data_IF_961757689938
#
_entry.id   IF_961757689938
#
_cell.length_a   1.000
_cell.length_b   1.000
_cell.length_c   1.000
_cell.angle_alpha   90.00
_cell.angle_beta   90.00
_cell.angle_gamma   90.00
#
_symmetry.space_group_name_H-M   'P 1'
#
loop_
_entity.id
_entity.type
_entity.pdbx_description
1 polymer ?
#
# COMPACT_ATOMS: atom_id res chain seq x y z
N UNK A 1 -7.86 15.84 1.05
CA UNK A 1 -8.15 14.84 0.55
C UNK A 1 -7.29 13.46 0.53
N UNK A 2 -7.06 13.18 1.78
CA UNK A 2 -6.36 11.82 2.22
C UNK A 2 -7.28 10.32 2.34
N UNK A 3 -8.16 10.72 1.94
CA UNK A 3 -9.49 9.35 2.46
C UNK A 3 -9.24 8.24 1.51
N UNK A 4 -9.91 9.01 0.60
CA UNK A 4 -9.60 7.64 -1.13
C UNK A 4 -8.30 6.77 -1.03
N UNK A 5 -7.25 7.34 -1.02
CA UNK A 5 -5.70 6.51 -1.02
C UNK A 5 -5.91 5.93 0.29
N UNK A 6 -6.03 6.17 1.44
CA UNK A 6 -6.03 5.51 3.08
C UNK A 6 -7.20 4.11 2.42
N UNK A 7 -8.35 4.54 2.26
CA UNK A 7 -9.70 3.44 2.14
C UNK A 7 -8.91 2.10 1.30
N UNK A 8 -8.40 2.71 0.17
CA UNK A 8 -7.56 2.17 -0.55
C UNK A 8 -6.72 0.98 -0.24
N UNK A 9 -5.84 1.43 0.35
CA UNK A 9 -4.45 1.15 1.09
C UNK A 9 -5.56 -0.11 1.97
N UNK A 10 -6.50 0.19 2.69
CA UNK A 10 -6.92 -0.59 3.77
C UNK A 10 -7.33 -1.71 3.26
N UNK A 11 -8.69 -1.67 2.70
CA UNK A 11 -9.13 -2.79 1.52
C UNK A 11 -8.10 -3.40 0.66
N UNK A 12 -7.10 -3.15 0.22
CA UNK A 12 -6.53 -3.67 -0.47
C UNK A 12 -5.74 -4.62 0.45
N UNK A 13 -5.13 -4.20 1.50
CA UNK A 13 -4.12 -4.80 2.57
C UNK A 13 -4.99 -5.82 3.26
N UNK A 14 -6.68 -5.75 3.40
CA UNK A 14 -7.25 -6.62 4.06
C UNK A 14 -7.64 -7.72 2.90
N UNK A 15 -8.12 -7.72 1.45
CA UNK A 15 -7.93 -8.67 0.69
C UNK A 15 -6.83 -9.57 0.11
N UNK A 16 -5.60 -9.27 -0.18
CA UNK A 16 -4.48 -9.39 -0.15
C UNK A 16 -3.56 -10.18 0.64
N UNK A 17 -3.70 -9.68 2.08
CA UNK A 17 -2.86 -10.26 3.09
C UNK A 17 -3.21 -11.02 4.30
N UNK A 18 -4.67 -10.26 4.85
CA UNK A 18 -5.13 -10.70 5.57
C UNK A 18 -6.38 -11.66 5.56
N UNK A 19 -6.67 -11.68 5.03
CA UNK A 19 -7.84 -12.80 4.34
C UNK A 19 -7.19 -13.94 3.82
N UNK A 20 -5.89 -13.80 3.21
CA UNK A 20 -5.25 -15.26 2.71
C UNK A 20 -4.56 -15.60 3.42
N UNK A 21 -4.39 -15.10 4.47
CA UNK A 21 -3.69 -15.67 6.16
C UNK A 21 -4.53 -15.78 6.84
N UNK A 22 -5.49 -15.68 7.01
CA UNK A 22 -6.72 -16.61 7.88
C UNK A 22 -7.32 -17.47 7.60
N UNK A 23 -7.54 -17.65 5.85
CA UNK A 23 -7.63 -18.74 5.05
C UNK A 23 -6.43 -19.97 5.16
N UNK A 24 -5.32 -19.64 5.87
CA UNK A 24 -3.88 -20.75 5.54
C UNK A 24 -3.36 -21.39 4.47
N UNK A 25 -3.90 -20.00 3.53
CA UNK A 25 -3.11 -20.01 2.35
C UNK A 25 -1.79 -19.54 2.18
N UNK A 26 -1.47 -18.78 3.54
CA UNK A 26 0.15 -18.15 3.12
C UNK A 26 0.55 -18.51 4.46
N UNK A 27 1.25 -19.66 4.29
CA UNK A 27 1.95 -20.41 5.96
C UNK A 27 3.61 -19.90 5.62
N UNK A 28 4.03 -19.01 5.13
CA UNK A 28 5.40 -18.34 5.15
C UNK A 28 5.52 -17.24 5.77
N UNK A 29 5.91 -16.87 6.89
CA UNK A 29 6.66 -15.38 7.30
C UNK A 29 7.17 -14.44 6.18
N UNK A 30 7.88 -15.15 5.16
CA UNK A 30 9.10 -14.47 3.92
C UNK A 30 7.60 -13.87 3.03
N UNK A 31 6.86 -14.99 2.79
CA UNK A 31 5.69 -14.73 1.80
C UNK A 31 4.88 -13.65 2.34
N UNK A 32 4.29 -13.52 3.09
CA UNK A 32 3.35 -12.50 3.98
C UNK A 32 4.25 -11.29 4.16
N UNK A 33 5.53 -11.37 4.53
CA UNK A 33 6.03 -10.17 4.51
C UNK A 33 6.69 -9.62 3.04
N UNK A 34 7.02 -9.96 1.87
CA UNK A 34 7.40 -9.81 0.68
C UNK A 34 5.35 -9.18 -0.05
N UNK A 35 4.66 -10.11 0.37
CA UNK A 35 3.21 -9.83 -0.32
C UNK A 35 2.73 -8.25 0.33
N UNK A 36 2.93 -7.91 1.63
CA UNK A 36 2.00 -6.95 2.38
C UNK A 36 3.08 -5.50 2.13
N UNK A 37 4.67 -5.98 2.04
CA UNK A 37 5.61 -4.78 1.15
C UNK A 37 4.96 -4.71 -0.01
N UNK A 38 4.90 -5.40 -0.90
CA UNK A 38 5.06 -5.00 -1.77
C UNK A 38 3.16 -4.17 -2.66
N UNK A 39 2.27 -4.63 -1.78
CA UNK A 39 1.28 -4.03 -1.82
C UNK A 39 0.78 -2.44 -0.88
N UNK A 40 1.61 -2.20 0.27
CA UNK A 40 1.92 -1.19 0.28
C UNK A 40 3.09 -0.17 -0.35
N UNK A 41 4.19 -0.98 -1.16
CA UNK A 41 4.65 0.02 -2.50
C UNK A 41 3.63 0.46 -3.35
N UNK A 42 2.75 -0.59 -4.14
CA UNK A 42 2.01 -0.21 -5.33
C UNK A 42 1.00 0.39 -4.86
N UNK A 43 0.04 0.12 -3.70
CA UNK A 43 -1.25 0.98 -3.54
C UNK A 43 -1.20 2.10 -2.38
N UNK A 44 -0.12 2.10 -1.59
CA UNK A 44 0.53 3.38 -1.01
C UNK A 44 1.43 4.26 -1.20
N UNK A 45 2.01 3.86 -2.20
CA UNK A 45 3.53 4.37 -2.76
C UNK A 45 2.88 5.09 -4.12
N UNK A 46 2.55 4.45 -5.02
CA UNK A 46 2.60 4.43 -6.41
C UNK A 46 1.17 5.22 -7.17
N UNK A 47 0.32 4.92 -6.44
CA UNK A 47 -1.19 4.43 -6.61
C UNK A 47 -1.51 6.62 -6.28
N UNK A 48 -0.93 7.06 -5.28
CA UNK A 48 -1.67 8.40 -4.82
C UNK A 48 -0.45 9.59 -5.93
N UNK A 49 0.83 8.69 -6.28
CA UNK A 49 1.70 9.58 -6.92
C UNK A 49 0.81 9.74 -8.18
N UNK A 50 -0.16 8.88 -9.25
CA UNK A 50 0.31 8.75 -10.36
C UNK A 50 -1.41 9.43 -10.05
N UNK A 51 -2.01 9.28 -9.27
CA UNK A 51 -3.32 10.56 -9.54
C UNK A 51 -3.21 12.02 -9.18
N UNK A 52 -1.93 11.60 -8.60
CA UNK A 52 -1.39 13.67 -8.22
C UNK A 52 -0.84 14.14 -9.60
N UNK A 53 -0.32 13.55 -10.34
CA UNK A 53 0.18 14.00 -11.52
C UNK A 53 -0.78 14.28 -12.87
N UNK A 54 -1.43 13.61 -13.02
CA UNK A 54 -2.93 14.09 -13.85
C UNK A 54 -3.52 15.35 -13.52
N UNK A 55 -4.08 15.48 -11.98
CA UNK A 55 -5.15 16.11 -11.89
C UNK A 55 -4.17 17.94 -11.52
N UNK A 56 -2.98 17.94 -11.07
CA UNK A 56 -2.07 19.03 -11.01
C UNK A 56 -1.37 19.39 -12.38
N UNK A 57 -1.06 18.43 -13.46
CA UNK A 57 -1.06 18.67 -14.44
C UNK A 57 -2.23 19.58 -15.44
N UNK A 58 -3.31 19.11 -15.20
CA UNK A 58 -4.50 19.56 -16.07
C UNK A 58 -5.00 20.84 -15.30
N UNK A 59 -4.63 20.78 -14.00
CA UNK A 59 -4.98 22.21 -13.35
C UNK A 59 -3.86 23.27 -13.97
N UNK A 60 -2.57 22.49 -14.09
CA UNK A 60 -1.49 23.73 -14.71
C UNK A 60 -1.80 23.98 -15.92
N UNK A 61 -2.57 23.61 -17.12
CA UNK A 61 -3.26 23.44 -18.51
C UNK A 61 -4.07 24.73 -18.54
N UNK A 62 -5.24 24.41 -17.04
CA UNK A 62 -6.47 25.17 -17.50
C UNK A 62 -6.23 26.69 -17.03
N UNK A 63 -5.19 26.54 -15.69
CA UNK A 63 -4.81 27.87 -15.58
C UNK A 63 -3.72 28.57 -15.97
N UNK A 64 -3.02 27.86 -17.31
CA UNK A 64 -1.80 28.34 -18.20
C UNK A 64 -0.74 28.91 -16.99
N UNK A 65 -0.68 28.00 -15.52
CA UNK A 65 0.55 28.63 -14.47
C UNK A 65 1.74 27.95 -15.01
N UNK A 66 1.75 26.68 -16.38
CA UNK A 66 3.29 26.08 -16.89
C UNK A 66 2.82 26.09 -18.18
N UNK A 67 4.20 26.41 -18.68
CA UNK A 67 4.22 26.19 -20.50
C UNK A 67 3.82 25.10 -20.87
N UNK A 68 2.62 24.96 -21.37
CA UNK A 68 1.93 24.14 -21.85
C UNK A 68 2.65 23.20 -23.23
N UNK A 69 3.06 21.81 -23.63
CA UNK A 69 4.06 21.19 -24.18
C UNK A 69 4.10 21.29 -25.34
N UNK A 70 4.55 21.86 -26.42
CA UNK A 70 5.05 22.45 -27.41
C UNK A 70 4.63 21.17 -28.97
N UNK A 71 3.99 20.83 -29.88
CA UNK A 71 3.44 19.49 -30.41
C UNK A 71 4.73 18.58 -30.68
N UNK A 72 4.93 17.55 -30.00
CA UNK A 72 5.98 16.38 -30.80
C UNK A 72 6.25 15.53 -29.22
N UNK A 73 6.38 16.49 -28.08
CA UNK A 73 7.57 15.65 -26.79
C UNK A 73 6.65 15.94 -26.16
N UNK A 74 5.05 14.88 -25.65
CA UNK A 74 4.20 15.04 -24.34
C UNK A 74 5.15 14.06 -23.52
N UNK A 75 5.34 13.38 -23.75
CA UNK A 75 5.75 12.07 -22.59
C UNK A 75 6.98 12.61 -22.13
N UNK A 76 7.72 13.46 -22.45
CA UNK A 76 9.21 14.19 -21.97
C UNK A 76 8.99 14.95 -20.82
N UNK A 77 7.78 16.01 -21.22
CA UNK A 77 7.08 17.02 -20.37
C UNK A 77 6.75 16.35 -19.57
N UNK A 78 5.65 15.36 -19.38
CA UNK A 78 5.10 14.47 -18.07
C UNK A 78 6.66 13.78 -17.31
N UNK A 79 7.31 13.57 -18.17
CA UNK A 79 8.67 13.02 -17.48
C UNK A 79 9.32 14.15 -16.38
N UNK A 80 9.78 15.21 -16.89
CA UNK A 80 9.89 16.20 -16.40
C UNK A 80 9.26 16.59 -15.19
N UNK A 81 7.74 16.54 -15.72
CA UNK A 81 7.14 17.59 -14.51
C UNK A 81 6.93 16.49 -13.08
N UNK A 82 6.95 15.01 -13.15
CA UNK A 82 6.71 14.09 -12.44
C UNK A 82 8.24 13.85 -11.92
N UNK A 83 9.14 13.76 -12.25
CA UNK A 83 10.62 13.83 -11.61
C UNK A 83 10.87 14.71 -9.94
N UNK A 84 10.35 15.80 -10.08
CA UNK A 84 10.47 16.71 -8.35
C UNK A 84 9.35 15.33 -7.56
N UNK A 85 8.34 15.22 -8.18
CA UNK A 85 7.02 14.77 -7.17
C UNK A 85 7.38 13.52 -6.50
N UNK A 86 8.16 12.57 -7.77
CA UNK A 86 8.84 11.41 -7.21
C UNK A 86 9.72 11.51 -6.64
N UNK A 87 10.72 12.66 -6.80
CA UNK A 87 12.00 12.81 -5.37
C UNK A 87 11.73 13.28 -4.16
N UNK A 88 10.52 14.10 -4.14
CA UNK A 88 10.02 14.35 -2.98
C UNK A 88 8.59 13.18 -2.23
N UNK A 89 8.22 12.10 -2.99
CA UNK A 89 7.21 11.51 -2.70
C UNK A 89 8.18 9.98 -2.04
N UNK A 90 9.31 9.99 -2.77
CA UNK A 90 10.57 8.71 -2.56
C UNK A 90 10.28 8.89 -0.69
N UNK A 91 10.77 9.28 -0.18
CA UNK A 91 10.74 9.42 1.54
C UNK A 91 9.71 9.14 2.20
N UNK A 92 8.31 9.28 2.20
CA UNK A 92 7.15 8.94 2.74
C UNK A 92 7.01 7.67 1.56
N UNK A 93 7.02 7.40 0.67
CA UNK A 93 6.73 5.41 0.27
C UNK A 93 7.85 4.62 0.32
N UNK A 94 8.94 5.21 0.98
CA UNK A 94 10.01 3.94 1.46
C UNK A 94 9.79 3.63 2.81
N UNK A 95 8.88 4.62 3.28
CA UNK A 95 8.89 4.99 5.27
C UNK A 95 7.69 3.76 5.11
N UNK A 96 6.53 3.98 4.32
CA UNK A 96 5.35 3.47 3.85
C UNK A 96 5.79 1.73 3.86
N UNK A 97 6.50 1.53 2.81
CA UNK A 97 6.94 0.00 2.38
C UNK A 97 8.05 -0.48 3.49
N UNK A 98 8.58 0.20 4.55
CA UNK A 98 9.03 -0.22 5.03
C UNK A 98 8.28 -0.73 6.34
N UNK A 99 7.15 0.09 6.92
CA UNK A 99 6.29 -0.14 7.81
C UNK A 99 5.25 -1.11 7.41
N UNK A 100 5.18 -0.83 6.20
CA UNK A 100 4.46 -2.27 5.59
C UNK A 100 4.80 -4.20 5.80
N UNK A 101 6.28 -3.60 5.79
CA UNK A 101 7.21 -4.98 5.89
C UNK A 101 7.04 -5.62 7.15
N UNK A 102 7.36 -4.39 7.94
CA UNK A 102 7.33 -4.95 9.75
C UNK A 102 6.08 -5.03 10.00
N UNK A 103 4.76 -4.67 9.93
CA UNK A 103 3.60 -4.52 9.78
C UNK A 103 3.11 -6.19 9.53
N UNK A 104 3.56 -6.53 8.08
CA UNK A 104 3.15 -8.08 7.76
C UNK A 104 4.29 -9.37 8.91
N UNK A 105 5.53 -8.66 9.02
CA UNK A 105 6.32 -9.99 9.63
C UNK A 105 5.58 -9.92 11.23
N UNK A 106 5.30 -8.48 11.62
CA UNK A 106 4.45 -9.13 12.81
C UNK A 106 2.36 -9.51 12.70
N UNK A 107 1.71 -9.62 11.79
CA UNK A 107 0.71 -9.81 11.68
C UNK A 107 1.06 -11.00 11.87
N UNK A 108 1.64 -12.10 11.14
CA UNK A 108 2.44 -13.33 11.01
C UNK A 108 2.50 -14.00 12.51
N UNK A 109 3.12 -13.54 12.68
CA UNK A 109 3.88 -13.94 14.19
C UNK A 109 2.54 -13.93 15.40
N UNK A 110 1.81 -12.84 15.14
CA UNK A 110 0.41 -13.24 15.99
C UNK A 110 0.19 -14.20 15.72
N UNK A 111 -1.00 -14.05 14.14
CA UNK A 111 -1.65 -15.07 13.56
C UNK A 111 -1.03 -16.35 14.21
N UNK A 112 0.13 -17.31 14.07
CA UNK A 112 0.98 -17.94 14.69
C UNK A 112 0.38 -18.31 16.22
N UNK A 113 0.80 -17.52 16.84
CA UNK A 113 0.29 -17.26 18.56
C UNK A 113 -0.98 -17.28 18.67
N UNK A 114 -1.37 -16.74 18.03
CA UNK A 114 -3.42 -17.65 17.52
C UNK A 114 -3.72 -18.50 17.36
N UNK A 115 -3.11 -19.03 16.51
CA UNK A 115 -3.23 -20.83 16.38
C UNK A 115 -2.80 -21.79 17.43
N UNK A 116 -1.69 -21.19 18.30
CA UNK A 116 -1.29 -21.99 19.57
C UNK A 116 -2.19 -21.80 20.56
N UNK A 117 -2.88 -20.88 20.91
CA UNK A 117 -4.07 -20.85 22.00
C UNK A 117 -4.73 -21.79 21.42
N UNK A 118 -4.40 -22.61 22.56
CA UNK A 118 -6.00 -23.59 22.95
C UNK A 118 -6.95 -22.87 22.80
N UNK A 119 -8.57 -23.34 22.26
CA UNK A 119 -9.57 -22.42 21.94
C UNK A 119 -10.73 -22.33 23.45
N UNK A 120 -10.73 -20.96 23.31
CA UNK A 120 -11.74 -20.42 24.74
C UNK A 120 -12.80 -21.10 24.84
N UNK A 121 -12.78 -22.31 25.01
CA UNK A 121 -14.15 -23.30 25.45
C UNK A 121 -14.04 -24.26 25.88
N UNK A 122 -13.11 -25.40 25.30
CA UNK A 122 -13.09 -26.76 25.78
C UNK A 122 -12.80 -27.21 27.09
N UNK A 123 -12.33 -25.82 27.68
CA UNK A 123 -11.51 -25.97 29.59
C UNK A 123 -13.47 -26.31 30.23
N UNK A 124 -14.08 -25.16 29.80
CA UNK A 124 -15.34 -24.87 30.85
C UNK A 124 -16.74 -26.49 30.36
N UNK A 125 -15.81 -27.77 29.27
CA UNK A 125 -17.06 -28.73 28.77
C UNK A 125 -16.70 -29.86 29.64
N UNK A 126 -15.26 -30.12 30.53
CA UNK A 126 -14.74 -30.66 31.34
C UNK A 126 -15.28 -30.77 32.45
N UNK A 127 -15.75 -30.29 33.29
CA UNK A 127 -16.53 -29.80 34.68
C UNK A 127 -17.36 -29.67 34.85
N UNK A 128 -18.10 -30.87 34.23
CA UNK A 128 -19.85 -31.52 34.39
C UNK A 128 -19.88 -33.41 34.34
#
# INVERSE_FOLDING_TARGET
>A
MAVLPFLTTTVTYQTFVTDPLNLGLLNCETCTTIRSGLVGLLVGGLYPVALALPINGALAAIYHTSPLPQRGNILNYWITLSKPVFRKMLFPVLLQTAFAFYLGSRQYGIFIKALQLPEPGVDEKKSH
#
